data_IF_346100097952
#
_entry.id   IF_346100097952
#
_cell.length_a   1.000
_cell.length_b   1.000
_cell.length_c   1.000
_cell.angle_alpha   90.00
_cell.angle_beta   90.00
_cell.angle_gamma   90.00
#
_symmetry.space_group_name_H-M   'P 1'
#
loop_
_entity.id
_entity.type
_entity.pdbx_description
1 polymer ?
#
# COMPACT_ATOMS: atom_id res chain seq x y z
N UNK A 1 -4.68 3.47 -0.51
CA UNK A 1 -5.30 5.05 -1.41
C UNK A 1 -6.57 5.28 -1.66
N UNK A 2 -7.33 4.38 -2.00
CA UNK A 2 -9.07 4.80 -2.65
C UNK A 2 -9.44 5.56 -1.69
N UNK A 3 -9.72 5.13 -0.33
CA UNK A 3 -10.40 6.08 0.76
C UNK A 3 -9.67 7.95 0.99
N UNK A 4 -8.40 7.58 1.02
CA UNK A 4 -7.41 8.77 0.77
C UNK A 4 -7.80 9.76 -0.30
N UNK A 5 -7.60 8.94 -1.94
CA UNK A 5 -8.01 10.05 -3.01
C UNK A 5 -8.87 10.43 -3.03
N UNK A 6 -10.27 9.51 -2.34
CA UNK A 6 -11.48 10.09 -2.71
C UNK A 6 -12.17 11.47 -0.82
N UNK A 7 -11.70 11.28 -0.20
CA UNK A 7 -11.71 12.09 0.88
C UNK A 7 -11.57 11.36 2.09
N UNK A 8 -12.42 9.78 2.44
CA UNK A 8 -13.30 9.65 3.05
C UNK A 8 -12.54 9.34 4.29
N UNK A 9 -11.23 9.43 4.02
CA UNK A 9 -10.48 8.83 5.35
C UNK A 9 -9.18 9.35 5.51
N UNK A 10 -8.63 9.94 6.60
CA UNK A 10 -6.75 10.38 6.99
C UNK A 10 -6.24 9.08 6.86
N UNK A 11 -5.03 8.74 6.08
CA UNK A 11 -4.29 7.79 6.31
C UNK A 11 -3.21 8.44 7.10
N UNK A 12 -2.88 7.54 8.27
CA UNK A 12 -1.75 8.17 9.57
C UNK A 12 -0.98 6.63 9.57
N UNK A 13 0.22 7.19 9.94
CA UNK A 13 1.56 6.08 9.54
C UNK A 13 3.01 6.86 8.72
N UNK A 14 3.29 5.36 8.15
CA UNK A 14 4.87 5.76 7.11
C UNK A 14 3.90 5.38 5.97
N UNK A 15 5.08 5.71 4.54
CA UNK A 15 4.92 5.25 3.78
C UNK A 15 4.37 3.12 3.18
N UNK A 16 3.19 3.07 2.64
CA UNK A 16 3.24 1.60 2.80
C UNK A 16 4.44 1.15 1.64
N UNK A 17 4.75 -0.06 2.35
CA UNK A 17 5.93 -0.99 1.42
C UNK A 17 6.00 -0.78 -0.34
N UNK A 18 4.54 -0.95 -0.94
CA UNK A 18 4.37 -0.42 -2.19
C UNK A 18 4.50 -1.86 -3.13
N UNK A 19 4.21 -3.22 -2.27
CA UNK A 19 4.23 -4.47 -2.55
C UNK A 19 3.51 -4.84 -4.00
N UNK A 20 3.70 -5.34 -4.53
CA UNK A 20 3.55 -6.16 -5.98
C UNK A 20 2.05 -6.87 -5.66
N UNK A 21 0.84 -6.17 -6.67
CA UNK A 21 -0.52 -6.94 -6.56
C UNK A 21 -0.53 -8.51 -6.50
N UNK A 22 0.06 -9.00 -7.53
CA UNK A 22 -0.16 -10.76 -7.77
C UNK A 22 1.48 -11.14 -8.81
N UNK A 23 2.00 -11.87 -7.78
CA UNK A 23 2.75 -12.67 -9.01
C UNK A 23 2.82 -14.53 -8.59
N UNK A 24 3.19 -14.97 -9.95
CA UNK A 24 2.70 -16.22 -9.59
C UNK A 24 4.00 -17.14 -10.06
N UNK A 25 4.63 -18.56 -9.36
CA UNK A 25 5.29 -19.45 -10.54
C UNK A 25 5.05 -19.97 -11.30
N UNK A 26 5.64 -19.60 -12.45
CA UNK A 26 5.17 -20.55 -13.48
C UNK A 26 6.15 -21.45 -14.28
N UNK A 27 5.90 -22.51 -14.32
CA UNK A 27 6.76 -24.24 -14.57
C UNK A 27 7.53 -23.57 -15.87
N UNK A 28 8.39 -23.65 -15.52
CA UNK A 28 9.47 -23.96 -17.21
C UNK A 28 9.40 -24.97 -17.75
N UNK A 29 10.47 -25.79 -17.12
CA UNK A 29 11.01 -26.97 -16.98
C UNK A 29 11.66 -27.79 -16.19
N UNK A 30 11.99 -29.23 -16.00
CA UNK A 30 12.63 -29.87 -14.74
C UNK A 30 11.89 -28.79 -13.53
N UNK A 31 12.84 -28.54 -13.14
CA UNK A 31 13.07 -28.03 -11.59
C UNK A 31 12.76 -26.75 -11.89
N UNK A 32 13.12 -25.79 -12.87
CA UNK A 32 12.66 -24.64 -13.11
C UNK A 32 11.47 -23.95 -13.07
N UNK A 33 11.38 -22.73 -12.26
CA UNK A 33 10.28 -22.01 -11.96
C UNK A 33 10.63 -20.91 -12.22
N UNK A 34 9.49 -20.04 -13.01
CA UNK A 34 9.74 -18.12 -13.07
C UNK A 34 8.69 -18.02 -12.19
N UNK A 35 9.31 -17.41 -11.49
CA UNK A 35 8.44 -16.26 -10.47
C UNK A 35 7.92 -14.88 -11.27
N UNK A 36 6.82 -14.70 -11.79
CA UNK A 36 6.91 -13.37 -11.99
C UNK A 36 5.44 -12.52 -12.46
N UNK A 37 5.34 -10.96 -12.26
CA UNK A 37 4.16 -10.63 -12.20
C UNK A 37 3.33 -11.09 -13.25
N UNK A 38 1.77 -11.89 -12.18
CA UNK A 38 0.91 -11.48 -13.46
C UNK A 38 -0.46 -10.69 -13.07
N UNK A 39 0.05 -9.51 -12.40
CA UNK A 39 -1.16 -8.29 -12.51
C UNK A 39 -0.31 -7.28 -11.40
N UNK A 40 -0.87 -6.13 -12.21
CA UNK A 40 -0.44 -4.84 -11.66
C UNK A 40 -1.91 -3.78 -11.23
N UNK A 41 -1.43 -3.13 -10.08
CA UNK A 41 -2.49 -2.03 -9.60
C UNK A 41 -2.36 -1.11 -9.96
N UNK A 42 -3.46 -0.85 -11.33
CA UNK A 42 -3.77 0.52 -11.88
C UNK A 42 -5.23 1.42 -11.16
N UNK A 43 -4.74 2.66 -10.50
CA UNK A 43 -5.84 3.54 -9.46
C UNK A 43 -6.74 3.83 -10.53
N UNK A 44 -7.91 3.92 -10.42
CA UNK A 44 -9.05 5.04 -11.13
C UNK A 44 -8.22 6.69 -11.94
N UNK A 45 -6.72 7.03 -11.36
CA UNK A 45 -5.89 8.21 -12.24
C UNK A 45 -4.82 7.88 -12.68
N UNK A 46 -5.16 6.67 -13.28
CA UNK A 46 -4.14 5.76 -13.93
C UNK A 46 -2.69 5.49 -13.06
N UNK A 47 -2.46 5.76 -11.97
CA UNK A 47 -0.97 5.25 -11.42
C UNK A 47 -0.70 3.93 -10.85
N UNK A 48 -0.04 3.22 -11.21
CA UNK A 48 0.71 2.51 -10.47
C UNK A 48 1.33 2.41 -9.71
N UNK A 49 0.26 1.79 -8.16
CA UNK A 49 0.63 1.54 -6.98
C UNK A 49 1.63 0.22 -6.39
N UNK A 50 1.96 -0.82 -7.66
CA UNK A 50 3.12 -1.61 -7.79
C UNK A 50 4.56 -1.34 -7.35
N UNK A 51 5.65 -1.08 -6.57
CA UNK A 51 6.64 -0.20 -6.16
C UNK A 51 6.62 1.12 -5.76
N UNK A 52 5.42 1.44 -5.70
CA UNK A 52 5.15 3.10 -4.86
C UNK A 52 4.66 3.19 -3.81
N UNK A 53 3.59 2.17 -3.52
CA UNK A 53 2.58 2.24 -2.28
C UNK A 53 1.69 3.38 -1.91
N UNK A 54 1.24 4.31 -0.88
CA UNK A 54 0.95 4.96 -0.54
C UNK A 54 1.18 5.93 0.53
N UNK A 55 1.93 7.60 0.01
CA UNK A 55 2.08 8.48 1.58
C UNK A 55 1.10 8.55 2.27
N UNK A 56 1.20 8.89 3.33
CA UNK A 56 0.21 8.85 4.60
C UNK A 56 -0.04 10.64 4.19
N UNK A 57 -1.29 10.97 4.90
CA UNK A 57 -1.48 12.36 5.05
C UNK A 57 -0.95 13.09 6.11
N UNK A 58 -0.79 12.50 7.35
CA UNK A 58 -0.03 12.49 8.37
C UNK A 58 1.62 11.44 8.83
N UNK A 59 2.50 12.35 8.65
CA UNK A 59 3.51 11.26 8.99
C UNK A 59 3.56 10.51 10.47
N UNK A 60 3.25 9.63 10.53
CA UNK A 60 3.94 9.09 12.57
C UNK A 60 4.24 7.58 12.34
N UNK A 61 5.52 7.66 13.09
CA UNK A 61 6.26 5.95 13.68
C UNK A 61 5.16 5.30 13.54
N UNK A 62 5.67 3.95 12.47
CA UNK A 62 4.44 2.90 12.98
C UNK A 62 3.92 2.71 14.55
N UNK A 63 4.38 2.25 14.99
CA UNK A 63 3.86 1.64 17.13
C UNK A 63 3.62 3.66 17.27
N UNK A 64 3.52 4.63 16.81
CA UNK A 64 2.73 5.91 17.45
C UNK A 64 1.35 5.62 16.68
N UNK A 65 1.25 5.57 15.70
CA UNK A 65 0.04 5.51 14.77
C UNK A 65 -1.07 5.76 15.47
N UNK A 66 -1.38 4.41 16.06
CA UNK A 66 -2.96 4.16 17.11
C UNK A 66 -2.75 5.30 18.34
N UNK A 67 -1.82 5.33 18.93
CA UNK A 67 -1.82 6.70 20.32
C UNK A 67 -1.52 8.03 19.62
N UNK A 68 -1.51 8.18 18.44
CA UNK A 68 -1.65 9.54 18.17
C UNK A 68 -3.12 9.87 17.40
N UNK A 69 -3.66 8.82 16.70
CA UNK A 69 -4.79 9.27 16.39
C UNK A 69 -6.23 8.97 17.51
N UNK A 70 -6.07 8.42 18.49
CA UNK A 70 -6.78 8.44 19.74
C UNK A 70 -6.91 9.55 19.96
N UNK A 71 -5.49 10.11 20.55
CA UNK A 71 -5.27 11.23 21.34
C UNK A 71 -5.54 12.64 20.77
N UNK A 72 -5.02 12.86 19.34
CA UNK A 72 -5.02 14.21 18.63
C UNK A 72 -6.20 14.82 18.05
N UNK A 73 -6.72 13.02 17.37
CA UNK A 73 -7.71 12.85 15.96
C UNK A 73 -9.21 13.30 16.65
N UNK A 74 -9.36 11.85 17.47
CA UNK A 74 -10.78 11.32 17.76
C UNK A 74 -11.28 12.16 19.18
N UNK A 75 -10.43 12.11 20.60
CA UNK A 75 -10.41 13.35 21.48
C UNK A 75 -10.63 14.99 21.72
N UNK A 76 -10.35 15.34 20.64
CA UNK A 76 -11.06 16.58 19.78
C UNK A 76 -12.06 17.16 20.70
#
# INVERSE_FOLDING_TARGET
YALKHYGIATIVGEPTAGAMLSAAPVHVSGKYYLFMPIADYYTADGTRLDQQGVEPDIYVEPDKALPYVMNKLIKK
#
